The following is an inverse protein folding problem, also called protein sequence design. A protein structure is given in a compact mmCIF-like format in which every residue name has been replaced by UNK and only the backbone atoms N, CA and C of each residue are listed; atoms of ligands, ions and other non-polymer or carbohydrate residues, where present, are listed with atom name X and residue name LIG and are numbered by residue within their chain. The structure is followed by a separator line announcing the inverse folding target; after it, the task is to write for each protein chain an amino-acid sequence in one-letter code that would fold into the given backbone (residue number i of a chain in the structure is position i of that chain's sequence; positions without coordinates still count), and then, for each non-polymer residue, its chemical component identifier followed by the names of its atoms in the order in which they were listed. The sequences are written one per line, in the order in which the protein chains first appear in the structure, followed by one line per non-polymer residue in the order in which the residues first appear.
data_IF_146346012025
#
_entry.id   IF_146346012025
#
_cell.length_a   1.000
_cell.length_b   1.000
_cell.length_c   1.000
_cell.angle_alpha   90.00
_cell.angle_beta   90.00
_cell.angle_gamma   90.00
#
_symmetry.space_group_name_H-M   'P 1'
#
loop_
_entity.id
_entity.type
_entity.pdbx_description
1 polymer ?
#
# COMPACT_ATOMS: atom_id res chain seq x y z
N UNK A 1 8.20 18.02 12.06
CA UNK A 1 9.22 17.10 12.95
C UNK A 1 9.06 15.43 12.16
N UNK A 2 7.90 15.25 11.74
CA UNK A 2 7.69 13.89 10.93
C UNK A 2 8.23 13.45 9.69
N UNK A 3 8.73 13.89 8.70
CA UNK A 3 9.23 13.80 7.53
C UNK A 3 10.77 12.70 7.56
N UNK A 4 11.41 12.98 8.46
CA UNK A 4 12.77 12.29 8.31
C UNK A 4 12.45 10.98 8.75
N UNK A 5 10.85 10.91 9.98
CA UNK A 5 11.03 9.24 10.27
C UNK A 5 9.85 8.57 8.78
N UNK A 6 9.31 9.75 8.37
CA UNK A 6 8.53 9.03 7.21
C UNK A 6 9.71 8.28 5.96
N UNK A 7 10.36 9.07 5.69
CA UNK A 7 11.35 9.25 5.02
C UNK A 7 12.32 7.67 4.77
N UNK A 8 12.57 7.32 6.94
CA UNK A 8 13.27 6.48 7.26
C UNK A 8 12.43 5.19 6.71
N UNK A 9 10.96 5.02 7.33
CA UNK A 9 9.82 4.30 7.17
C UNK A 9 10.31 4.17 5.36
N UNK A 10 9.98 5.00 4.46
CA UNK A 10 9.85 4.18 3.04
C UNK A 10 10.68 3.92 2.29
N UNK A 11 12.28 4.38 3.03
CA UNK A 11 13.22 3.27 2.52
C UNK A 11 13.38 2.14 3.47
N UNK A 12 13.49 1.90 4.81
CA UNK A 12 13.43 0.73 5.20
C UNK A 12 12.39 -0.33 5.13
N UNK A 13 11.27 0.00 4.85
CA UNK A 13 9.92 -1.28 4.99
C UNK A 13 9.89 -1.96 3.91
N UNK A 14 10.41 -1.39 2.60
CA UNK A 14 10.68 -2.44 1.05
C UNK A 14 11.64 -3.18 1.20
N UNK A 15 12.91 -2.85 2.73
CA UNK A 15 14.05 -3.99 2.11
C UNK A 15 13.73 -5.03 3.54
N UNK A 16 13.10 -4.16 4.69
CA UNK A 16 12.31 -5.44 5.80
C UNK A 16 11.56 -6.47 5.09
N UNK A 17 10.90 -5.79 3.87
CA UNK A 17 9.25 -6.80 4.01
C UNK A 17 9.67 -8.11 3.45
N UNK A 18 10.86 -8.25 2.50
CA UNK A 18 11.02 -10.10 2.23
C UNK A 18 11.98 -10.43 2.97
N UNK A 19 12.26 -10.21 4.32
CA UNK A 19 12.62 -10.92 6.09
C UNK A 19 11.98 -11.40 6.65
N UNK A 20 10.19 -10.21 6.39
CA UNK A 20 9.27 -10.73 7.44
C UNK A 20 8.29 -12.12 7.38
N UNK A 21 8.03 -12.79 7.93
CA UNK A 21 6.91 -14.18 8.02
C UNK A 21 5.76 -13.53 7.18
N UNK A 22 5.47 -14.26 6.77
CA UNK A 22 4.31 -13.56 6.03
C UNK A 22 3.02 -14.04 6.69
N UNK A 23 2.97 -14.50 7.79
CA UNK A 23 1.94 -14.30 8.67
C UNK A 23 2.06 -12.91 9.46
N UNK A 24 3.16 -12.32 9.57
CA UNK A 24 3.06 -11.50 10.01
C UNK A 24 3.34 -9.67 9.41
N UNK A 25 2.98 -9.91 7.87
CA UNK A 25 3.02 -8.87 6.83
C UNK A 25 2.00 -7.98 7.23
N UNK A 26 0.75 -8.27 7.98
CA UNK A 26 0.11 -7.70 7.51
C UNK A 26 0.39 -6.40 9.34
N UNK A 27 1.08 -6.58 10.00
CA UNK A 27 1.98 -5.36 10.32
C UNK A 27 2.20 -4.48 10.07
N UNK A 28 2.48 -4.57 8.65
CA UNK A 28 3.47 -3.62 7.95
C UNK A 28 2.17 -3.11 7.17
N UNK A 29 1.38 -3.01 7.58
CA UNK A 29 0.05 -2.33 6.47
C UNK A 29 0.27 -1.03 6.73
N UNK A 30 -0.48 -0.75 8.16
CA UNK A 30 -0.54 0.30 8.59
C UNK A 30 1.00 1.42 8.79
N UNK A 31 1.81 1.08 9.01
CA UNK A 31 2.99 1.58 8.51
C UNK A 31 3.33 2.01 6.89
N UNK A 32 2.78 1.09 6.72
CA UNK A 32 3.35 1.84 4.45
C UNK A 32 1.96 2.37 4.40
N UNK A 33 0.72 2.44 4.80
CA UNK A 33 -0.03 3.51 4.54
C UNK A 33 0.09 4.60 5.05
N UNK A 34 0.39 5.05 6.65
CA UNK A 34 1.10 5.99 6.89
C UNK A 34 1.99 6.71 5.78
N UNK A 35 2.85 6.17 5.76
CA UNK A 35 4.40 6.76 4.51
C UNK A 35 4.01 6.95 3.54
N UNK A 36 2.87 5.98 2.87
CA UNK A 36 2.36 6.67 1.74
C UNK A 36 1.60 7.85 1.90
N UNK A 37 0.87 8.21 2.89
CA UNK A 37 -0.37 9.62 2.98
C UNK A 37 1.03 10.29 3.21
N UNK A 38 1.64 10.34 4.09
CA UNK A 38 2.15 11.51 4.57
C UNK A 38 3.62 12.17 3.67
N UNK A 39 4.32 10.80 2.36
CA UNK A 39 5.59 11.75 2.37
C UNK A 39 5.36 12.67 0.87
N UNK A 40 5.61 13.10 1.16
CA UNK A 40 5.86 14.70 0.13
C UNK A 40 6.40 14.33 -1.62
N UNK A 41 6.77 13.13 -1.76
CA UNK A 41 7.64 12.63 -3.25
C UNK A 41 6.33 11.66 -3.84
N UNK A 42 6.00 12.41 -4.93
CA UNK A 42 4.77 11.12 -5.81
C UNK A 42 5.89 10.08 -6.21
N UNK A 43 6.88 9.71 -6.31
CA UNK A 43 7.72 8.51 -6.87
C UNK A 43 8.02 7.68 -5.81
N UNK A 44 8.32 8.12 -4.56
CA UNK A 44 8.20 7.10 -3.76
C UNK A 44 7.35 6.47 -2.85
N UNK A 45 5.66 7.50 -3.07
CA UNK A 45 4.35 6.91 -2.75
C UNK A 45 4.42 6.00 -3.99
N UNK A 46 4.37 5.98 -5.17
CA UNK A 46 4.36 5.06 -6.44
C UNK A 46 4.88 3.41 -5.84
N UNK A 47 6.22 4.35 -5.59
CA UNK A 47 6.89 3.02 -5.28
C UNK A 47 6.25 1.73 -4.26
N UNK A 48 6.13 2.67 -2.87
CA UNK A 48 5.16 2.52 -1.70
C UNK A 48 3.80 1.52 -1.81
N UNK A 49 3.30 2.29 -3.08
CA UNK A 49 2.08 1.69 -3.07
C UNK A 49 2.33 0.52 -3.53
N UNK A 50 3.04 0.39 -4.82
CA UNK A 50 3.73 -1.20 -5.58
C UNK A 50 3.68 -2.12 -4.37
N UNK A 51 4.59 -1.46 -3.71
CA UNK A 51 5.13 -3.05 -2.06
C UNK A 51 4.33 -2.70 -2.05
N UNK A 52 3.11 -2.10 -1.54
CA UNK A 52 2.11 -2.67 -0.36
C UNK A 52 1.10 -3.64 -0.77
N UNK A 53 0.49 -3.60 -2.33
CA UNK A 53 0.41 -4.21 -3.17
C UNK A 53 1.01 -5.71 -3.30
N UNK A 54 2.48 -5.48 -3.51
CA UNK A 54 3.20 -6.43 -3.48
C UNK A 54 3.39 -7.60 -2.20
N UNK A 55 3.23 -6.63 -1.36
CA UNK A 55 3.58 -7.17 0.28
C UNK A 55 2.84 -8.31 0.57
N UNK A 56 1.55 -8.49 0.00
CA UNK A 56 0.70 -9.76 0.15
C UNK A 56 0.07 -9.96 -0.69
N UNK A 57 0.74 -10.99 -1.98
CA UNK A 57 0.71 -11.35 -3.15
C UNK A 57 -0.44 -12.44 -3.03
N UNK A 58 -1.36 -13.05 -2.22
CA UNK A 58 -2.36 -13.48 -1.84
C UNK A 58 -2.77 -13.24 -0.70
N UNK A 59 -3.82 -12.08 -0.82
CA UNK A 59 -4.97 -12.04 0.34
C UNK A 59 -5.99 -12.80 1.09
N UNK A 60 -6.04 -13.15 1.94
CA UNK A 60 -7.37 -14.01 2.65
C UNK A 60 -8.21 -13.04 2.73
N UNK A 61 -10.08 -13.41 2.93
CA UNK A 61 -10.55 -12.68 2.26
C UNK A 61 -10.49 -11.76 3.48
N UNK A 62 -10.29 -12.20 5.18
CA UNK A 62 -9.83 -11.17 5.95
C UNK A 62 -8.86 -9.93 5.55
N UNK A 63 -7.92 -10.47 4.98
CA UNK A 63 -6.65 -9.27 4.33
C UNK A 63 -6.99 -8.54 3.51
N UNK A 64 -7.93 -9.16 2.40
CA UNK A 64 -8.82 -8.81 1.65
C UNK A 64 -9.42 -7.56 2.33
N UNK A 65 -10.52 -7.34 3.00
CA UNK A 65 -11.14 -6.34 3.59
C UNK A 65 -10.57 -5.28 4.55
N UNK A 66 -9.19 -5.70 4.50
CA UNK A 66 -8.75 -4.39 5.76
C UNK A 66 -8.04 -4.03 4.81
N UNK A 67 -6.62 -4.44 3.16
CA UNK A 67 -6.70 -3.89 2.24
C UNK A 67 -7.57 -2.63 1.89
N UNK A 68 -8.17 -3.42 1.27
CA UNK A 68 -9.13 -2.52 0.95
C UNK A 68 -9.88 -1.07 1.42
N UNK A 69 -10.23 -1.61 3.19
CA UNK A 69 -10.49 -0.76 4.05
C UNK A 69 -9.78 0.84 4.04
N UNK A 70 -8.40 -0.10 4.06
CA UNK A 70 -6.73 1.06 4.12
C UNK A 70 -7.21 1.79 2.33
N UNK A 71 -7.24 1.42 1.36
CA UNK A 71 -7.09 1.96 0.19
C UNK A 71 -8.24 3.05 0.02
N UNK A 72 -9.24 2.70 0.91
CA UNK A 72 -10.43 3.82 0.60
C UNK A 72 -10.53 4.89 1.56
N UNK A 73 -9.73 4.42 2.91
CA UNK A 73 -9.21 5.79 4.05
C UNK A 73 -8.01 6.23 3.67
N UNK A 74 -7.33 5.18 2.81
CA UNK A 74 -6.10 6.59 1.80
C UNK A 74 -6.80 7.25 1.05
N UNK A 75 -7.25 7.09 -0.20
CA UNK A 75 -8.26 7.90 -0.92
C UNK A 75 -8.90 8.99 -0.52
N UNK A 76 -9.64 8.89 1.05
CA UNK A 76 -10.31 10.03 1.75
C UNK A 76 -9.04 11.01 2.08
N UNK A 77 -8.05 10.39 2.79
CA UNK A 77 -6.92 11.37 3.13
C UNK A 77 -6.14 11.98 2.19
N UNK A 78 -5.46 11.66 0.68
CA UNK A 78 -5.19 11.73 0.21
C UNK A 78 -5.59 12.40 -1.23
N UNK A 79 -7.44 12.77 -1.16
CA UNK A 79 -7.79 13.67 -1.83
C UNK A 79 -8.15 12.97 -3.35
N UNK A 80 -8.88 13.35 -3.83
CA UNK A 80 -9.81 12.72 -5.48
C UNK A 80 -8.94 12.38 -6.29
N UNK A 81 -8.06 14.58 -6.48
CA UNK A 81 -7.15 14.26 -7.79
C UNK A 81 -5.40 13.15 -7.33
N UNK A 82 -5.44 12.72 -6.17
CA UNK A 82 -4.31 12.01 -6.15
C UNK A 82 -4.79 10.33 -5.94
N UNK A 83 -5.68 10.31 -5.58
CA UNK A 83 -6.56 8.80 -5.89
C UNK A 83 -6.83 8.29 -7.46
N UNK A 84 -7.19 9.64 -8.35
CA UNK A 84 -7.14 8.92 -9.06
C UNK A 84 -6.24 8.70 -10.38
N UNK A 85 -4.94 9.51 -9.31
CA UNK A 85 -4.24 9.58 -10.70
C UNK A 85 -2.44 8.37 -10.32
N UNK A 86 -2.77 8.36 -8.92
CA UNK A 86 -1.49 7.30 -7.79
C UNK A 86 -2.34 6.11 -7.72
N UNK A 87 -3.53 6.15 -6.66
CA UNK A 87 -4.23 4.67 -6.37
C UNK A 87 -4.96 3.83 -7.70
N UNK A 88 -5.61 4.89 -8.50
CA UNK A 88 -6.60 3.51 -9.46
C UNK A 88 -5.74 3.00 -9.96
N UNK A 89 -4.38 3.73 -10.98
CA UNK A 89 -3.67 2.90 -12.05
C UNK A 89 -3.11 1.74 -11.11
N UNK A 90 -2.47 1.59 -10.14
CA UNK A 90 -2.29 0.81 -8.91
C UNK A 90 -3.03 -0.81 -8.89
N UNK A 91 -4.62 -0.37 -8.46
CA UNK A 91 -5.58 -1.06 -8.23
C UNK A 91 -5.76 -1.70 -9.73
N UNK A 92 -5.68 -0.91 -10.52
CA UNK A 92 -6.10 -1.68 -12.07
C UNK A 92 -4.93 -2.45 -12.65
N UNK A 93 -4.03 -2.20 -12.52
CA UNK A 93 -3.14 -3.11 -12.13
C UNK A 93 -2.79 -4.59 -12.04
N UNK A 94 -3.38 -4.59 -10.63
CA UNK A 94 -2.92 -5.37 -9.83
C UNK A 94 -4.68 -6.60 -10.32
N UNK A 95 -5.70 -5.89 -10.82
CA UNK A 95 -6.92 -6.44 -10.74
C UNK A 95 -6.50 -6.88 -12.50
N UNK A 96 -5.62 -6.82 -13.21
CA UNK A 96 -5.25 -7.34 -14.54
C UNK A 96 -4.24 -7.82 -14.65
N UNK A 97 -3.39 -8.25 -13.70
CA UNK A 97 -2.62 -9.13 -13.64
C UNK A 97 -2.49 -10.19 -12.86
N UNK A 98 -3.86 -10.54 -12.80
CA UNK A 98 -4.75 -11.62 -12.23
C UNK A 98 -4.56 -11.87 -10.90
N UNK A 99 -3.91 -11.00 -10.14
CA UNK A 99 -3.84 -10.85 -8.63
C UNK A 99 -4.40 -10.69 -7.43
N UNK A 100 -5.30 -11.38 -7.72
CA UNK A 100 -6.53 -12.18 -6.49
C UNK A 100 -7.25 -11.39 -5.72
N UNK A 101 -7.02 -9.67 -5.83
CA UNK A 101 -7.82 -8.92 -4.91
C UNK A 101 -9.02 -8.60 -5.21
N UNK A 102 -9.48 -8.66 -6.73
CA UNK A 102 -10.60 -8.07 -7.31
C UNK A 102 -11.30 -9.51 -8.04
N UNK A 103 -11.41 -10.85 -7.43
CA UNK A 103 -12.13 -11.92 -8.41
C UNK A 103 -13.44 -11.79 -7.75
N UNK A 104 -13.56 -11.14 -6.51
CA UNK A 104 -14.82 -10.65 -6.00
C UNK A 104 -15.82 -9.56 -5.74
N UNK A 105 -15.33 -8.24 -6.61
CA UNK A 105 -17.09 -7.63 -6.73
C UNK A 105 -17.32 -8.36 -8.58
#
# INVERSE_FOLDING_TARGET
MGLRTIEILADALPKIVPYVLINHREELLPLMMCAIECHPDSGVRDSLTHTLFNLIKRPDEQQRRIIMDACVRLAKNVGQMRTETELLPQCWEQVACGSILWRAC
#
